data_IF_700942654545
#
_entry.id   IF_700942654545
#
_cell.length_a   1.000
_cell.length_b   1.000
_cell.length_c   1.000
_cell.angle_alpha   90.00
_cell.angle_beta   90.00
_cell.angle_gamma   90.00
#
_symmetry.space_group_name_H-M   'P 1'
#
loop_
_entity.id
_entity.type
_entity.pdbx_description
1 polymer ?
#
# COMPACT_ATOMS: atom_id res chain seq x y z
N UNK A 1 -72.64 -24.96 64.88
CA UNK A 1 -71.97 -24.39 63.50
C UNK A 1 -71.24 -25.89 62.88
N UNK A 2 -71.78 -25.88 62.05
CA UNK A 2 -71.70 -27.02 61.40
C UNK A 2 -70.37 -28.03 60.78
N UNK A 3 -69.91 -28.81 61.33
CA UNK A 3 -68.44 -29.28 61.05
C UNK A 3 -67.82 -28.89 59.73
N UNK A 4 -68.76 -29.14 58.29
CA UNK A 4 -68.70 -28.68 57.05
C UNK A 4 -68.50 -27.06 56.93
N UNK A 5 -68.84 -26.70 57.60
CA UNK A 5 -68.76 -24.78 57.56
C UNK A 5 -67.62 -24.70 58.20
N UNK A 6 -67.40 -25.28 58.89
CA UNK A 6 -65.74 -25.03 59.60
C UNK A 6 -64.26 -25.46 58.98
N UNK A 7 -64.62 -26.49 58.30
CA UNK A 7 -63.55 -27.01 57.10
C UNK A 7 -63.59 -26.26 55.69
N UNK A 8 -64.98 -25.67 55.40
CA UNK A 8 -65.13 -24.58 54.22
C UNK A 8 -64.33 -23.26 54.47
N UNK A 9 -64.81 -23.01 55.76
CA UNK A 9 -63.71 -22.03 56.49
C UNK A 9 -62.28 -21.75 56.24
N UNK A 10 -61.52 -23.05 56.77
CA UNK A 10 -60.34 -23.83 56.80
C UNK A 10 -59.53 -23.63 55.54
N UNK A 11 -60.38 -24.14 54.67
CA UNK A 11 -59.90 -24.24 53.11
C UNK A 11 -60.06 -22.67 52.57
N UNK A 12 -61.27 -22.15 53.12
CA UNK A 12 -61.32 -20.47 52.28
C UNK A 12 -59.92 -19.59 52.86
N UNK A 13 -59.44 -20.21 54.27
CA UNK A 13 -58.24 -19.43 54.84
C UNK A 13 -57.08 -19.71 54.50
N UNK A 14 -57.17 -20.93 54.17
CA UNK A 14 -55.59 -21.16 53.07
C UNK A 14 -55.47 -21.05 52.52
N UNK A 15 -56.57 -20.90 51.05
CA UNK A 15 -56.50 -20.21 49.98
C UNK A 15 -55.75 -18.53 49.77
N UNK A 16 -56.72 -18.13 51.08
CA UNK A 16 -56.50 -16.57 51.07
C UNK A 16 -54.72 -16.16 51.90
N UNK A 17 -54.37 -17.16 52.21
CA UNK A 17 -53.09 -17.29 53.20
C UNK A 17 -51.84 -17.76 51.46
N UNK A 18 -52.48 -18.44 50.80
CA UNK A 18 -51.38 -19.03 49.33
C UNK A 18 -51.39 -17.53 48.02
N UNK A 19 -52.64 -16.82 48.13
CA UNK A 19 -52.97 -15.60 47.34
C UNK A 19 -52.20 -14.36 48.30
N UNK A 20 -52.19 -14.34 49.09
CA UNK A 20 -51.26 -13.27 49.82
C UNK A 20 -49.54 -13.54 49.88
N UNK A 21 -48.99 -14.54 49.89
CA UNK A 21 -47.96 -14.94 49.41
C UNK A 21 -47.49 -15.25 47.93
N UNK A 22 -48.44 -15.18 47.33
CA UNK A 22 -47.82 -15.01 45.95
C UNK A 22 -48.33 -13.25 45.65
N UNK A 23 -48.79 -12.86 45.70
CA UNK A 23 -48.83 -11.44 45.61
C UNK A 23 -47.52 -10.69 46.09
N UNK A 24 -47.55 -10.74 47.80
CA UNK A 24 -46.07 -10.40 48.20
C UNK A 24 -45.11 -11.27 46.99
N UNK A 25 -44.57 -12.56 46.86
CA UNK A 25 -43.60 -12.87 45.94
C UNK A 25 -43.82 -11.63 44.44
N UNK A 26 -44.75 -11.75 44.08
CA UNK A 26 -44.90 -11.24 42.80
C UNK A 26 -43.95 -9.14 42.83
N UNK A 27 -45.17 -8.75 44.12
CA UNK A 27 -44.51 -7.51 44.46
C UNK A 27 -42.91 -7.12 44.37
N UNK A 28 -42.19 -8.41 45.45
CA UNK A 28 -40.91 -8.33 45.13
C UNK A 28 -39.95 -8.43 43.87
N UNK A 29 -40.69 -9.10 43.08
CA UNK A 29 -40.09 -9.36 41.74
C UNK A 29 -40.31 -8.02 41.22
N UNK A 30 -41.48 -7.47 40.88
CA UNK A 30 -41.54 -5.58 40.14
C UNK A 30 -40.46 -4.94 40.75
N UNK A 31 -40.47 -5.02 42.13
CA UNK A 31 -39.42 -3.86 43.03
C UNK A 31 -38.07 -4.21 42.51
N UNK A 32 -37.32 -6.00 42.64
CA UNK A 32 -36.17 -6.07 41.51
C UNK A 32 -36.08 -5.55 40.10
N UNK A 33 -37.25 -5.61 39.52
CA UNK A 33 -37.20 -4.80 37.92
C UNK A 33 -37.39 -3.42 37.81
N UNK A 34 -37.98 -3.13 38.90
CA UNK A 34 -37.47 -1.16 39.04
C UNK A 34 -36.61 -0.89 39.26
N UNK A 35 -36.10 -1.58 40.69
CA UNK A 35 -34.52 -1.33 40.93
C UNK A 35 -33.49 -1.35 39.67
N UNK A 36 -33.29 -2.46 38.92
CA UNK A 36 -32.83 -2.84 37.94
C UNK A 36 -32.67 -1.78 36.47
N UNK A 37 -33.72 -1.31 36.30
CA UNK A 37 -34.23 -0.27 35.03
C UNK A 37 -33.71 1.09 35.67
N UNK A 38 -33.52 1.55 36.78
CA UNK A 38 -33.42 2.58 37.51
C UNK A 38 -31.94 2.80 37.11
N UNK A 39 -31.06 1.85 37.80
CA UNK A 39 -29.63 1.98 37.58
C UNK A 39 -28.99 1.85 35.78
N UNK A 40 -30.44 0.96 34.93
CA UNK A 40 -29.72 0.72 33.66
C UNK A 40 -29.92 2.49 32.71
N UNK A 41 -31.08 3.22 33.57
CA UNK A 41 -31.18 4.70 33.18
C UNK A 41 -30.09 5.40 33.90
N UNK A 42 -29.62 4.93 34.68
CA UNK A 42 -28.44 5.58 35.71
C UNK A 42 -27.02 5.97 35.25
N UNK A 43 -27.26 4.59 33.85
CA UNK A 43 -25.78 4.44 33.46
C UNK A 43 -25.97 5.41 31.73
N UNK A 44 -27.37 5.88 31.65
CA UNK A 44 -27.18 6.68 30.60
C UNK A 44 -26.33 8.04 30.11
N UNK A 45 -25.32 7.87 30.51
CA UNK A 45 -24.48 8.63 29.86
C UNK A 45 -23.70 8.20 28.75
N UNK A 46 -24.69 9.04 27.76
CA UNK A 46 -24.47 8.18 26.50
C UNK A 46 -22.91 9.21 25.98
N UNK A 47 -21.87 8.10 26.22
CA UNK A 47 -20.42 9.07 26.04
C UNK A 47 -19.95 8.95 24.30
N UNK A 48 -20.61 10.35 24.33
CA UNK A 48 -20.18 10.85 22.49
C UNK A 48 -18.98 10.52 22.07
N UNK A 49 -17.83 10.73 23.30
CA UNK A 49 -16.29 10.57 23.03
C UNK A 49 -15.81 9.17 22.72
N UNK A 50 -16.69 8.57 22.09
CA UNK A 50 -16.01 7.69 21.92
C UNK A 50 -17.20 6.82 20.13
N UNK A 51 -17.29 7.64 20.21
CA UNK A 51 -18.25 7.66 18.57
C UNK A 51 -17.13 7.21 17.10
N UNK A 52 -16.94 5.96 17.17
CA UNK A 52 -15.85 5.65 16.47
C UNK A 52 -16.44 5.43 14.89
N UNK A 53 -17.52 5.60 14.54
CA UNK A 53 -18.65 5.46 13.67
C UNK A 53 -17.92 6.94 13.06
N UNK A 54 -18.36 7.64 13.72
CA UNK A 54 -17.95 9.33 13.14
C UNK A 54 -16.92 9.27 12.58
N UNK A 55 -16.27 8.95 13.41
CA UNK A 55 -13.61 9.31 13.04
C UNK A 55 -13.76 8.32 11.82
N UNK A 56 -14.00 6.83 11.75
CA UNK A 56 -14.26 6.36 10.47
C UNK A 56 -14.80 7.12 9.44
N UNK A 57 -16.05 7.73 9.55
CA UNK A 57 -16.71 8.66 8.62
C UNK A 57 -15.74 9.62 8.03
N UNK A 58 -15.43 10.61 9.04
CA UNK A 58 -14.65 11.70 8.95
C UNK A 58 -13.32 11.28 8.14
N UNK A 59 -12.47 9.89 8.46
CA UNK A 59 -11.07 10.10 7.83
C UNK A 59 -11.62 8.97 6.15
N UNK A 60 -12.51 8.74 5.98
CA UNK A 60 -13.36 8.41 4.71
C UNK A 60 -13.31 9.87 4.15
N UNK A 61 -14.26 11.24 4.39
CA UNK A 61 -14.21 12.07 4.13
C UNK A 61 -13.08 12.89 3.55
N UNK A 62 -11.75 12.97 4.71
CA UNK A 62 -10.69 13.34 4.23
C UNK A 62 -9.77 12.63 3.04
N UNK A 63 -9.93 10.68 2.90
CA UNK A 63 -9.28 10.31 2.09
C UNK A 63 -10.13 10.65 0.56
N UNK A 64 -11.31 11.19 0.24
CA UNK A 64 -12.41 11.05 -0.90
C UNK A 64 -11.97 12.52 -1.29
N UNK A 65 -11.46 13.49 -0.25
CA UNK A 65 -10.82 14.79 -0.87
C UNK A 65 -9.87 14.95 -1.15
N UNK A 66 -8.74 14.12 -0.35
CA UNK A 66 -7.63 14.05 -1.36
C UNK A 66 -7.35 13.68 -2.71
N UNK A 67 -8.54 12.35 -2.54
CA UNK A 67 -8.77 12.12 -4.35
C UNK A 67 -9.12 12.74 -5.10
N UNK A 68 -9.71 13.61 -5.00
CA UNK A 68 -10.99 14.88 -5.45
C UNK A 68 -9.70 15.71 -6.42
N UNK A 69 -8.74 16.27 -5.13
CA UNK A 69 -7.58 17.41 -5.52
C UNK A 69 -6.33 16.63 -6.01
N UNK A 70 -5.97 15.14 -6.02
CA UNK A 70 -5.42 14.62 -7.36
C UNK A 70 -6.15 14.54 -8.36
N UNK A 71 -7.23 14.08 -8.33
CA UNK A 71 -7.88 14.16 -9.63
C UNK A 71 -7.99 15.30 -10.43
N UNK A 72 -8.49 16.24 -9.79
CA UNK A 72 -8.33 17.63 -10.21
C UNK A 72 -7.12 18.31 -11.21
N UNK A 73 -5.77 17.68 -10.40
CA UNK A 73 -4.44 17.63 -10.82
C UNK A 73 -4.58 17.19 -12.23
N UNK A 74 -4.88 15.84 -12.17
CA UNK A 74 -4.20 14.86 -13.36
C UNK A 74 -5.37 15.37 -14.59
N UNK A 75 -6.26 15.56 -13.98
CA UNK A 75 -7.46 15.92 -15.59
C UNK A 75 -6.77 17.19 -16.49
N UNK A 76 -5.82 18.23 -16.25
CA UNK A 76 -5.78 18.77 -17.56
C UNK A 76 -4.58 18.09 -17.89
N UNK A 77 -3.81 17.81 -17.30
CA UNK A 77 -2.83 16.57 -17.93
C UNK A 77 -3.20 16.43 -19.30
N UNK A 78 -3.81 15.07 -18.53
CA UNK A 78 -4.46 14.29 -19.65
C UNK A 78 -5.35 14.81 -20.81
N UNK A 79 -5.94 16.10 -20.34
CA UNK A 79 -6.80 16.84 -20.89
C UNK A 79 -5.83 17.16 -22.54
N UNK A 80 -4.36 17.76 -21.71
CA UNK A 80 -2.98 17.85 -22.79
C UNK A 80 -2.15 16.99 -22.98
N UNK A 81 -2.57 15.69 -22.68
CA UNK A 81 -1.78 14.75 -23.54
C UNK A 81 -2.85 14.24 -24.94
N UNK A 82 -3.76 14.28 -24.63
CA UNK A 82 -5.11 13.66 -25.42
C UNK A 82 -5.02 15.16 -26.76
N UNK A 83 -5.08 15.80 -26.51
CA UNK A 83 -4.46 17.11 -27.09
C UNK A 83 -3.36 16.90 -28.02
N UNK A 84 -1.76 16.77 -27.42
CA UNK A 84 -1.04 15.72 -27.98
C UNK A 84 -1.09 14.89 -29.06
N UNK A 85 -1.75 14.12 -28.54
CA UNK A 85 -1.82 12.42 -29.14
C UNK A 85 -2.81 12.98 -30.55
N UNK A 86 -3.77 13.47 -30.78
CA UNK A 86 -3.96 14.19 -31.55
C UNK A 86 -3.23 14.37 -32.85
N UNK A 87 -1.82 15.06 -32.47
CA UNK A 87 -0.95 15.71 -33.56
C UNK A 87 -0.05 14.12 -33.51
N UNK A 88 0.47 13.65 -34.87
CA UNK A 88 1.10 12.58 -35.24
C UNK A 88 2.24 12.85 -34.26
N UNK A 89 2.57 11.70 -32.94
CA UNK A 89 3.23 12.02 -31.98
C UNK A 89 5.02 12.63 -32.68
N UNK A 90 5.62 12.96 -31.57
CA UNK A 90 6.96 13.97 -31.20
C UNK A 90 7.74 13.34 -32.54
N UNK A 91 7.79 12.30 -32.91
CA UNK A 91 8.93 11.85 -34.17
C UNK A 91 8.44 11.55 -35.19
N UNK A 92 6.43 11.66 -35.54
CA UNK A 92 5.85 11.88 -36.52
C UNK A 92 6.46 13.22 -37.20
N UNK A 93 7.08 12.92 -38.81
CA UNK A 93 7.28 14.13 -39.45
C UNK A 93 6.45 14.40 -40.28
N UNK A 94 5.29 14.14 -40.54
CA UNK A 94 4.24 14.13 -41.73
C UNK A 94 3.47 15.16 -41.33
N UNK A 95 3.44 16.33 -41.84
CA UNK A 95 2.74 17.60 -41.99
C UNK A 95 0.86 17.10 -42.14
N UNK A 96 0.18 17.59 -42.02
CA UNK A 96 -1.48 17.37 -42.12
C UNK A 96 -1.42 17.70 -43.66
N UNK A 97 -0.61 18.89 -43.97
CA UNK A 97 -0.23 19.13 -45.98
C UNK A 97 -0.23 17.94 -46.43
N UNK A 98 1.19 16.95 -46.09
CA UNK A 98 1.31 15.79 -46.57
C UNK A 98 0.44 14.86 -47.42
N UNK A 99 -0.98 15.02 -46.45
CA UNK A 99 -1.71 13.87 -46.95
C UNK A 99 -3.13 14.59 -47.30
N UNK A 100 -3.36 15.99 -47.32
CA UNK A 100 -4.44 16.86 -48.20
C UNK A 100 -4.44 17.09 -49.31
N UNK A 101 -5.42 16.21 -50.42
CA UNK A 101 -5.52 16.50 -51.77
C UNK A 101 -6.32 17.16 -51.98
N UNK A 102 -6.72 18.31 -52.97
CA UNK A 102 -7.58 19.31 -53.19
C UNK A 102 -8.03 18.25 -54.68
N UNK A 103 -9.19 18.26 -54.20
CA UNK A 103 -9.75 17.14 -55.74
C UNK A 103 -10.71 18.07 -56.45
N UNK A 104 -10.34 19.49 -56.01
CA UNK A 104 -11.27 20.28 -56.99
C UNK A 104 -10.42 20.73 -58.24
N UNK A 105 -9.47 21.04 -57.65
CA UNK A 105 -7.99 21.30 -58.89
C UNK A 105 -7.56 19.88 -59.50
N UNK A 106 -7.30 18.43 -59.15
CA UNK A 106 -6.87 17.52 -60.08
C UNK A 106 -6.63 17.60 -61.45
N UNK A 107 -6.09 17.77 -61.59
CA UNK A 107 -5.47 17.46 -63.47
C UNK A 107 -4.80 16.78 -63.38
N UNK A 108 -4.55 15.59 -64.43
CA UNK A 108 -3.82 14.26 -64.62
C UNK A 108 -1.96 14.77 -64.13
N UNK A 109 -1.75 16.33 -64.72
CA UNK A 109 -0.14 16.14 -64.12
C UNK A 109 -0.07 16.59 -62.17
N UNK A 110 -1.28 17.18 -61.91
CA UNK A 110 -1.24 17.24 -60.61
C UNK A 110 -1.41 16.29 -59.83
N UNK A 111 -2.40 14.98 -60.22
CA UNK A 111 -2.15 13.66 -59.78
C UNK A 111 -0.76 12.81 -59.82
N UNK A 112 0.00 12.93 -60.93
CA UNK A 112 1.33 12.57 -60.81
C UNK A 112 2.16 13.37 -60.00
N UNK A 113 2.38 14.08 -59.69
CA UNK A 113 3.09 15.29 -58.79
C UNK A 113 2.23 14.40 -57.41
N UNK A 114 1.28 14.44 -57.15
CA UNK A 114 1.06 13.68 -55.92
C UNK A 114 1.55 12.13 -55.55
N UNK A 115 1.46 11.34 -56.66
CA UNK A 115 1.72 10.17 -56.66
C UNK A 115 3.20 9.93 -56.57
N UNK A 116 3.85 10.75 -57.03
CA UNK A 116 5.80 10.54 -56.79
C UNK A 116 6.00 11.36 -55.45
N UNK A 117 4.93 12.22 -54.73
CA UNK A 117 5.13 12.82 -53.22
C UNK A 117 4.93 11.44 -52.69
N UNK A 118 3.67 10.69 -52.84
CA UNK A 118 3.35 9.94 -52.11
C UNK A 118 4.68 8.74 -52.25
N UNK A 119 5.32 8.49 -52.97
CA UNK A 119 6.18 7.26 -53.26
C UNK A 119 7.42 7.67 -52.80
N UNK A 120 8.01 9.31 -52.25
CA UNK A 120 9.27 9.67 -51.96
C UNK A 120 8.18 9.44 -49.98
N UNK A 121 7.32 9.79 -49.67
CA UNK A 121 7.06 9.91 -48.48
C UNK A 121 6.43 7.95 -47.88
N UNK A 122 6.74 7.68 -48.94
CA UNK A 122 6.71 5.95 -48.86
C UNK A 122 8.46 5.72 -48.31
N UNK A 123 9.21 5.88 -49.04
CA UNK A 123 10.29 5.49 -48.90
C UNK A 123 11.10 6.21 -47.96
N UNK A 124 10.43 7.05 -47.26
CA UNK A 124 11.03 8.08 -45.76
C UNK A 124 10.21 7.22 -45.12
N UNK A 125 9.40 6.96 -44.63
CA UNK A 125 8.78 6.21 -43.82
C UNK A 125 9.21 4.76 -43.69
N UNK A 126 9.47 4.24 -44.30
CA UNK A 126 10.13 3.10 -44.54
C UNK A 126 11.88 2.83 -44.12
N UNK A 127 12.73 4.07 -44.21
CA UNK A 127 13.40 4.24 -43.72
C UNK A 127 13.39 4.53 -42.10
N UNK A 128 12.56 5.56 -41.74
CA UNK A 128 12.39 5.58 -40.59
C UNK A 128 11.87 4.73 -40.05
N UNK A 129 11.12 3.66 -39.96
CA UNK A 129 10.84 2.60 -39.81
C UNK A 129 11.92 1.40 -39.61
N UNK A 130 12.67 1.40 -40.20
CA UNK A 130 13.86 0.01 -40.30
C UNK A 130 15.11 0.42 -38.93
N UNK A 131 15.16 2.08 -39.22
CA UNK A 131 15.98 2.85 -37.86
C UNK A 131 15.87 3.02 -36.78
N UNK A 132 13.84 3.15 -36.56
CA UNK A 132 13.08 2.74 -35.27
C UNK A 132 13.67 1.89 -34.61
N UNK A 133 13.13 0.11 -35.67
CA UNK A 133 13.37 -1.08 -35.64
C UNK A 133 14.66 -1.19 -35.01
N UNK A 134 15.90 -1.10 -35.63
CA UNK A 134 17.51 -0.80 -35.31
C UNK A 134 17.51 -0.47 -33.55
N UNK A 135 16.95 0.77 -33.46
CA UNK A 135 17.24 1.92 -32.61
C UNK A 135 16.86 0.74 -31.02
N UNK A 136 15.56 0.01 -31.65
CA UNK A 136 14.47 -0.83 -30.50
C UNK A 136 15.54 -2.02 -30.53
N UNK A 137 15.64 -2.86 -30.98
CA UNK A 137 16.84 -4.09 -30.82
C UNK A 137 18.59 -3.56 -30.06
N UNK A 138 18.84 -2.18 -30.71
CA UNK A 138 19.96 -2.12 -29.78
C UNK A 138 19.43 -1.79 -28.20
N UNK A 139 18.55 -0.99 -28.05
CA UNK A 139 18.44 -1.08 -26.64
C UNK A 139 17.60 -2.08 -26.02
N UNK A 140 16.65 -2.71 -26.54
CA UNK A 140 16.83 -4.20 -25.63
C UNK A 140 17.69 -5.07 -26.12
N UNK A 141 19.34 -5.14 -26.29
CA UNK A 141 20.11 -5.43 -26.31
C UNK A 141 21.03 -5.05 -24.96
N UNK A 142 21.15 -3.80 -24.84
CA UNK A 142 21.10 -2.91 -23.79
C UNK A 142 21.04 -3.07 -22.09
N UNK A 143 19.11 -3.25 -22.81
CA UNK A 143 18.41 -3.51 -21.60
C UNK A 143 18.89 -5.12 -20.89
N UNK A 144 19.26 -6.02 -21.40
CA UNK A 144 19.04 -7.60 -21.12
C UNK A 144 21.01 -7.58 -20.84
N UNK A 145 21.81 -6.93 -21.17
CA UNK A 145 23.23 -6.35 -20.74
C UNK A 145 22.95 -6.19 -19.43
N UNK A 146 22.13 -4.80 -19.22
CA UNK A 146 22.45 -4.19 -18.09
C UNK A 146 21.32 -5.15 -16.80
N UNK A 147 20.36 -5.53 -17.14
CA UNK A 147 19.58 -6.78 -16.36
C UNK A 147 20.59 -7.89 -15.57
N UNK A 148 21.22 -8.27 -16.71
CA UNK A 148 22.61 -9.56 -16.10
C UNK A 148 23.45 -8.76 -15.09
N UNK A 149 23.61 -7.68 -15.10
CA UNK A 149 24.81 -7.40 -14.82
C UNK A 149 23.89 -6.88 -13.25
N UNK A 150 22.81 -6.27 -13.20
CA UNK A 150 21.97 -6.58 -12.11
C UNK A 150 21.58 -7.46 -11.47
N UNK A 151 21.16 -8.20 -11.89
CA UNK A 151 20.99 -9.70 -10.90
C UNK A 151 22.67 -10.21 -10.56
N UNK A 152 23.83 -10.20 -11.39
CA UNK A 152 25.11 -10.21 -10.62
C UNK A 152 25.17 -9.76 -9.55
N UNK A 153 25.38 -8.38 -8.96
CA UNK A 153 25.82 -7.42 -8.61
C UNK A 153 24.39 -7.44 -7.03
N UNK A 154 23.47 -8.20 -7.81
CA UNK A 154 22.18 -8.14 -6.15
C UNK A 154 22.75 -9.91 -6.15
N UNK A 155 23.04 -10.96 -6.55
CA UNK A 155 23.55 -11.75 -5.83
C UNK A 155 25.21 -11.71 -5.00
N UNK A 156 26.24 -10.78 -5.57
CA UNK A 156 27.22 -10.38 -5.36
C UNK A 156 26.96 -9.95 -3.46
N UNK A 157 25.69 -9.13 -3.65
CA UNK A 157 25.33 -8.79 -1.97
C UNK A 157 24.64 -9.45 -1.05
N UNK A 158 23.84 -10.56 -2.05
CA UNK A 158 23.27 -11.44 -0.43
C UNK A 158 24.65 -12.20 -0.45
N UNK A 159 25.35 -12.68 -0.89
CA UNK A 159 26.61 -13.34 -0.57
C UNK A 159 27.37 -12.07 0.12
N UNK A 160 27.54 -11.30 0.16
CA UNK A 160 28.11 -10.04 1.78
C UNK A 160 27.06 -9.95 2.70
N UNK A 161 26.34 -10.14 2.48
CA UNK A 161 24.96 -9.99 3.82
C UNK A 161 25.43 -11.38 4.25
N UNK A 162 24.94 -11.90 3.79
CA UNK A 162 25.52 -13.60 4.44
C UNK A 162 26.48 -13.84 5.17
N UNK A 163 27.38 -13.59 4.54
CA UNK A 163 28.72 -13.69 5.15
C UNK A 163 29.30 -12.65 6.39
N UNK A 164 28.79 -11.27 6.41
CA UNK A 164 28.14 -10.32 7.45
C UNK A 164 27.17 -11.16 8.89
N UNK A 165 26.12 -11.64 8.33
CA UNK A 165 25.45 -12.14 9.78
C UNK A 165 26.28 -13.35 9.60
N UNK A 166 26.95 -14.40 9.28
CA UNK A 166 27.38 -15.58 9.81
C UNK A 166 29.01 -15.10 10.80
N UNK A 167 30.01 -13.47 10.05
CA UNK A 167 30.49 -13.20 10.90
C UNK A 167 29.74 -12.93 12.84
N UNK A 168 29.06 -11.93 12.21
CA UNK A 168 28.21 -11.25 13.46
C UNK A 168 28.01 -12.33 14.34
N UNK A 169 27.00 -13.77 13.69
CA UNK A 169 26.55 -14.64 14.90
C UNK A 169 28.01 -15.43 15.86
N UNK A 170 29.47 -15.21 14.55
CA UNK A 170 30.33 -16.05 15.37
C UNK A 170 30.91 -14.82 16.24
N UNK A 171 30.72 -13.84 16.43
CA UNK A 171 31.10 -12.93 16.67
C UNK A 171 31.68 -12.73 18.62
N UNK A 172 30.55 -13.56 19.48
CA UNK A 172 31.03 -13.71 20.51
C UNK A 172 31.74 -14.86 21.15
N UNK A 173 32.12 -15.49 20.08
CA UNK A 173 33.35 -16.33 20.14
C UNK A 173 34.64 -15.96 20.39
N UNK A 174 34.44 -14.54 19.31
CA UNK A 174 36.09 -13.78 19.24
C UNK A 174 35.83 -13.15 20.37
N UNK A 175 35.11 -12.43 21.46
CA UNK A 175 35.05 -11.99 22.26
C UNK A 175 35.15 -12.72 23.69
N UNK A 176 35.26 -13.51 24.01
CA UNK A 176 36.19 -14.43 24.85
C UNK A 176 36.91 -15.22 24.69
N UNK A 177 37.77 -15.14 24.06
CA UNK A 177 39.23 -15.97 23.20
C UNK A 177 40.35 -14.75 24.15
N UNK A 178 41.15 -15.08 25.32
CA UNK A 178 41.52 -13.90 26.01
C UNK A 178 42.59 -14.28 24.83
N UNK A 179 43.05 -12.70 24.18
CA UNK A 179 44.25 -12.69 23.34
C UNK A 179 45.40 -13.02 23.78
N UNK A 180 45.84 -14.39 23.74
CA UNK A 180 47.45 -14.25 24.16
C UNK A 180 48.08 -13.38 23.37
N UNK A 181 49.31 -12.31 24.30
CA UNK A 181 49.19 -11.12 23.80
C UNK A 181 50.17 -11.18 22.53
N UNK A 182 50.92 -12.03 22.31
CA UNK A 182 51.29 -12.13 21.20
C UNK A 182 51.55 -12.75 19.68
N UNK A 183 49.82 -12.74 19.35
CA UNK A 183 49.80 -13.53 17.94
C UNK A 183 49.57 -11.81 17.31
N UNK A 184 50.76 -12.00 16.98
CA UNK A 184 51.10 -10.64 15.34
C UNK A 184 50.13 -10.66 14.13
N UNK A 185 49.23 -9.51 14.54
CA UNK A 185 48.17 -10.01 13.29
C UNK A 185 49.31 -9.58 11.88
N UNK A 186 49.12 -10.49 11.10
CA UNK A 186 50.04 -10.72 10.00
C UNK A 186 49.46 -9.85 9.05
N UNK A 187 49.34 -9.10 8.19
CA UNK A 187 48.82 -8.38 6.72
C UNK A 187 49.29 -9.36 5.34
N UNK A 188 48.48 -9.93 4.72
CA UNK A 188 49.62 -10.83 4.09
C UNK A 188 50.50 -10.12 3.14
N UNK A 189 49.53 -8.77 2.78
CA UNK A 189 50.64 -8.06 1.75
C UNK A 189 51.90 -7.20 2.32
N UNK A 190 51.42 -6.77 3.72
CA UNK A 190 52.20 -5.68 4.33
C UNK A 190 53.60 -6.31 5.73
N UNK A 191 53.06 -7.49 5.87
CA UNK A 191 53.99 -7.95 7.23
C UNK A 191 53.38 -7.35 8.30
N UNK A 192 54.00 -7.67 9.86
CA UNK A 192 53.39 -7.35 10.84
C UNK A 192 52.71 -5.73 10.93
N UNK A 193 51.41 -5.85 11.79
CA UNK A 193 51.01 -4.92 11.89
C UNK A 193 52.04 -4.12 12.99
N UNK A 194 52.19 -3.01 13.45
CA UNK A 194 52.72 -2.51 14.89
C UNK A 194 51.50 -1.66 15.44
N UNK A 195 51.11 -2.84 16.58
CA UNK A 195 50.07 -2.04 17.44
C UNK A 195 50.04 -0.89 17.64
N UNK A 196 48.77 -0.39 16.90
CA UNK A 196 48.50 1.51 17.75
C UNK A 196 47.40 1.34 18.55
N UNK A 197 47.49 1.12 19.81
CA UNK A 197 46.59 0.75 20.96
C UNK A 197 45.81 1.99 20.68
N UNK A 198 44.70 1.95 20.10
CA UNK A 198 43.29 3.28 20.00
C UNK A 198 42.00 1.97 20.68
N UNK A 199 42.13 2.72 22.11
CA UNK A 199 40.84 1.90 22.64
C UNK A 199 39.32 2.65 22.26
N UNK A 200 39.29 2.69 20.60
CA UNK A 200 37.70 3.83 20.81
C UNK A 200 37.06 2.89 19.99
N UNK A 201 35.99 2.07 20.69
CA UNK A 201 34.68 1.59 20.15
C UNK A 201 34.22 2.64 19.37
N UNK A 202 34.10 1.91 17.82
CA UNK A 202 33.13 2.69 16.75
C UNK A 202 31.89 2.68 17.42
N UNK A 203 31.36 3.88 17.14
CA UNK A 203 29.78 4.09 17.41
C UNK A 203 28.97 2.95 16.90
N UNK A 204 27.68 2.48 17.41
CA UNK A 204 26.85 2.12 16.47
C UNK A 204 26.25 2.49 15.76
N UNK A 205 26.33 1.69 13.88
CA UNK A 205 25.57 2.69 12.87
C UNK A 205 24.11 2.52 13.67
N UNK A 206 23.27 4.02 13.48
CA UNK A 206 21.96 4.04 13.50
C UNK A 206 21.57 3.27 12.33
N UNK A 207 20.73 2.43 12.45
CA UNK A 207 19.47 2.18 11.85
C UNK A 207 18.45 2.42 11.69
N UNK A 208 18.11 3.22 10.86
CA UNK A 208 16.52 4.14 10.38
C UNK A 208 16.13 3.08 9.45
#
# INVERSE_FOLDING_TARGET
MNDNEIENLKTELEHEKTCRESAAWQNGELEKQIVCIQEELRKADYSWDLDLDLQKESLKHKQLLEAIDTLKEQLPILKNKIKGAKVCGLDCKLKHDDLNINLDILTPAELLRTVKRFERLKTDLISTLRSREWRLDSESKLFVRVNDQRTYLQNELMICQNNIMRLQRNGSYWQHLPRKNDERVLDPKRGPIKKIFGNERLPPIATQ
#
